data_IF_941229450907
#
_entry.id   IF_941229450907
#
_cell.length_a   1.000
_cell.length_b   1.000
_cell.length_c   1.000
_cell.angle_alpha   90.00
_cell.angle_beta   90.00
_cell.angle_gamma   90.00
#
_symmetry.space_group_name_H-M   'P 1'
#
loop_
_entity.id
_entity.type
_entity.pdbx_description
1 polymer ?
#
# COMPACT_ATOMS: atom_id res chain seq x y z
N UNK A 1 -15.34 -7.76 21.71
CA UNK A 1 -16.29 -9.30 20.68
C UNK A 1 -16.48 -9.02 19.37
N UNK A 2 -17.35 -8.32 18.75
CA UNK A 2 -17.94 -8.19 17.40
C UNK A 2 -16.20 -7.67 16.70
N UNK A 3 -15.29 -7.11 17.22
CA UNK A 3 -14.26 -6.25 16.19
C UNK A 3 -13.55 -7.66 15.95
N UNK A 4 -13.81 -8.19 17.27
CA UNK A 4 -12.58 -10.02 16.96
C UNK A 4 -13.10 -10.95 16.10
N UNK A 5 -14.59 -10.89 16.14
CA UNK A 5 -14.93 -12.20 15.56
C UNK A 5 -14.94 -11.23 13.41
N UNK A 6 -14.99 -10.42 13.92
CA UNK A 6 -15.36 -9.46 12.14
C UNK A 6 -13.68 -9.75 11.73
N UNK A 7 -12.87 -9.12 12.56
CA UNK A 7 -11.66 -9.38 11.90
C UNK A 7 -10.84 -11.02 12.11
N UNK A 8 -11.59 -11.61 12.60
CA UNK A 8 -11.55 -13.28 12.72
C UNK A 8 -12.25 -13.82 11.27
N UNK A 9 -13.36 -13.34 11.25
CA UNK A 9 -14.37 -13.73 9.72
C UNK A 9 -13.37 -13.24 8.77
N UNK A 10 -13.17 -12.08 8.69
CA UNK A 10 -12.32 -11.61 7.69
C UNK A 10 -11.05 -12.16 7.14
N UNK A 11 -10.16 -12.53 8.75
CA UNK A 11 -9.01 -13.31 8.15
C UNK A 11 -9.39 -14.85 7.74
N UNK A 12 -10.27 -15.76 8.53
CA UNK A 12 -10.64 -17.06 8.45
C UNK A 12 -11.12 -17.34 6.91
N UNK A 13 -12.15 -16.83 6.70
CA UNK A 13 -12.99 -16.95 5.57
C UNK A 13 -12.26 -16.72 4.18
N UNK A 14 -11.41 -15.64 4.26
CA UNK A 14 -10.44 -15.83 2.98
C UNK A 14 -9.23 -16.65 2.87
N UNK A 15 -9.14 -17.79 3.55
CA UNK A 15 -8.18 -18.61 3.66
C UNK A 15 -8.47 -19.88 3.27
N UNK A 16 -9.70 -20.24 3.46
CA UNK A 16 -10.01 -21.47 2.50
C UNK A 16 -10.82 -21.09 1.11
N UNK A 17 -10.83 -19.94 0.70
CA UNK A 17 -11.18 -19.57 -0.60
C UNK A 17 -9.93 -19.06 -1.17
N UNK A 18 -8.99 -19.09 -0.88
CA UNK A 18 -7.46 -18.57 -1.10
C UNK A 18 -6.77 -19.82 -1.58
N UNK A 19 -6.45 -20.96 -0.87
CA UNK A 19 -6.35 -22.31 -1.34
C UNK A 19 -7.26 -22.86 -2.59
N UNK A 20 -8.26 -22.58 -2.99
CA UNK A 20 -8.94 -23.18 -4.29
C UNK A 20 -8.76 -22.06 -5.30
N UNK A 21 -8.80 -21.14 -4.86
CA UNK A 21 -8.53 -19.84 -5.73
C UNK A 21 -7.30 -20.06 -6.15
N UNK A 22 -6.18 -20.27 -5.72
CA UNK A 22 -4.36 -20.32 -5.88
C UNK A 22 -4.36 -21.57 -6.74
N UNK A 23 -4.89 -23.21 -6.56
CA UNK A 23 -5.21 -23.87 -7.33
C UNK A 23 -5.71 -23.92 -8.63
N UNK A 24 -7.16 -22.78 -9.03
CA UNK A 24 -7.60 -22.82 -10.03
C UNK A 24 -6.93 -21.91 -11.09
N UNK A 25 -5.56 -20.88 -10.52
CA UNK A 25 -5.13 -20.25 -10.70
C UNK A 25 -3.27 -20.85 -11.72
N UNK A 26 -3.62 -21.87 -10.87
CA UNK A 26 -2.33 -22.68 -10.89
C UNK A 26 -2.48 -23.55 -12.49
N UNK A 27 -3.25 -23.65 -12.07
CA UNK A 27 -4.27 -24.46 -13.71
C UNK A 27 -3.73 -24.21 -14.92
N UNK A 28 -4.75 -22.75 -14.68
CA UNK A 28 -4.76 -21.71 -15.86
C UNK A 28 -3.71 -21.14 -16.26
N UNK A 29 -2.39 -21.04 -15.25
CA UNK A 29 -1.41 -20.50 -15.57
C UNK A 29 -0.86 -21.33 -16.18
N UNK A 30 -0.60 -22.39 -16.27
CA UNK A 30 0.08 -23.49 -16.62
C UNK A 30 -0.52 -24.18 -18.02
N UNK A 31 -1.86 -24.14 -18.27
CA UNK A 31 -2.45 -24.62 -19.52
C UNK A 31 -2.45 -23.47 -20.47
N UNK A 32 -2.16 -22.24 -20.25
CA UNK A 32 -2.32 -20.72 -21.23
C UNK A 32 -0.78 -20.59 -22.12
N UNK A 33 0.26 -21.48 -21.23
CA UNK A 33 1.96 -21.20 -21.87
C UNK A 33 2.93 -19.80 -21.22
N UNK A 34 3.66 -19.83 -21.98
CA UNK A 34 4.62 -18.77 -21.60
C UNK A 34 4.44 -17.50 -21.11
N UNK A 35 3.50 -17.12 -22.39
CA UNK A 35 2.23 -15.76 -22.43
C UNK A 35 1.25 -15.78 -22.08
N UNK A 36 0.63 -16.71 -21.69
CA UNK A 36 -0.77 -16.48 -21.65
C UNK A 36 -1.17 -16.95 -20.08
N UNK A 37 0.27 -17.14 -19.40
CA UNK A 37 0.36 -17.78 -18.15
C UNK A 37 0.58 -16.44 -17.40
N UNK A 38 1.20 -15.68 -17.49
CA UNK A 38 1.69 -14.07 -16.92
C UNK A 38 0.65 -13.21 -16.93
N UNK A 39 -0.05 -13.33 -17.85
CA UNK A 39 -1.44 -12.54 -18.27
C UNK A 39 -2.37 -12.60 -17.64
N UNK A 40 -2.85 -14.09 -17.31
CA UNK A 40 -3.85 -14.70 -16.28
C UNK A 40 -3.27 -14.52 -14.64
N UNK A 41 -2.30 -13.96 -14.72
CA UNK A 41 -1.48 -13.82 -13.60
C UNK A 41 -1.93 -12.05 -13.06
N UNK A 42 -1.74 -11.89 -14.04
CA UNK A 42 -1.72 -10.15 -13.98
C UNK A 42 -3.36 -9.67 -13.64
N UNK A 43 -4.13 -10.55 -14.37
CA UNK A 43 -5.72 -10.36 -14.38
C UNK A 43 -6.20 -10.71 -12.80
N UNK A 44 -5.70 -11.74 -12.77
CA UNK A 44 -6.35 -12.67 -11.24
C UNK A 44 -5.51 -11.67 -10.21
N UNK A 45 -4.51 -10.93 -10.22
CA UNK A 45 -3.97 -10.13 -9.12
C UNK A 45 -4.71 -9.02 -9.32
N UNK A 46 -5.28 -8.51 -10.26
CA UNK A 46 -5.85 -7.05 -10.02
C UNK A 46 -7.57 -7.59 -9.72
N UNK A 47 -7.74 -8.51 -9.64
CA UNK A 47 -9.09 -9.05 -9.20
C UNK A 47 -9.05 -9.54 -7.99
N UNK A 48 -8.40 -10.23 -7.31
CA UNK A 48 -7.67 -10.15 -5.92
C UNK A 48 -7.71 -8.69 -5.06
N UNK A 49 -6.64 -7.90 -5.81
CA UNK A 49 -6.62 -6.57 -4.79
C UNK A 49 -7.90 -5.98 -4.72
N UNK A 50 -9.35 -6.02 -5.87
CA UNK A 50 -10.45 -5.52 -5.92
C UNK A 50 -11.40 -6.91 -4.93
N UNK A 51 -11.16 -7.84 -4.81
CA UNK A 51 -11.73 -8.38 -3.63
C UNK A 51 -11.10 -8.75 -2.13
N UNK A 52 -10.14 -8.33 -2.28
CA UNK A 52 -9.47 -8.03 -1.14
C UNK A 52 -8.30 -9.36 -0.22
N UNK A 53 -8.11 -10.07 -1.91
CA UNK A 53 -7.16 -10.89 -1.20
C UNK A 53 -5.82 -10.59 -0.68
N UNK A 54 -5.57 -11.78 0.19
CA UNK A 54 -4.23 -11.27 1.10
C UNK A 54 -3.21 -11.53 0.11
N UNK A 55 -2.01 -10.11 0.02
CA UNK A 55 -1.23 -9.53 -1.03
C UNK A 55 -0.53 -10.79 -1.03
N UNK A 56 -0.05 -11.41 0.66
CA UNK A 56 0.90 -12.54 0.85
C UNK A 56 1.07 -13.34 0.33
N UNK A 57 -0.91 -14.17 0.16
CA UNK A 57 -0.60 -15.01 -0.43
C UNK A 57 -0.38 -15.07 -2.45
N UNK A 58 -1.00 -13.80 -2.69
CA UNK A 58 -0.54 -13.54 -4.20
C UNK A 58 0.64 -13.89 -4.27
N UNK A 59 1.48 -13.15 -3.41
CA UNK A 59 3.06 -12.66 -4.04
C UNK A 59 3.95 -14.28 -3.50
N UNK A 60 3.12 -15.28 -2.55
CA UNK A 60 3.94 -16.39 -2.90
C UNK A 60 3.05 -17.14 -3.71
N UNK A 61 2.01 -16.72 -4.19
CA UNK A 61 1.78 -17.75 -5.20
C UNK A 61 2.58 -17.48 -6.98
N UNK A 62 2.74 -16.39 -7.00
CA UNK A 62 4.07 -15.72 -7.81
C UNK A 62 5.41 -16.49 -7.88
N UNK A 63 5.65 -15.93 -6.78
CA UNK A 63 6.79 -16.82 -6.69
C UNK A 63 6.89 -18.71 -6.37
N UNK A 64 5.69 -18.85 -6.66
CA UNK A 64 5.93 -21.06 -6.77
C UNK A 64 5.40 -20.85 -8.32
N UNK A 65 4.86 -20.04 -8.89
CA UNK A 65 4.61 -20.49 -10.55
C UNK A 65 5.78 -20.21 -11.05
N UNK A 66 6.19 -18.92 -10.86
CA UNK A 66 7.41 -18.66 -11.99
C UNK A 66 9.04 -17.97 -11.26
N UNK A 67 8.89 -18.63 -10.09
CA UNK A 67 10.40 -18.72 -9.62
C UNK A 67 10.75 -17.33 -9.16
N UNK A 68 11.74 -17.06 -8.35
CA UNK A 68 12.16 -15.71 -8.04
C UNK A 68 12.28 -14.39 -8.49
N UNK A 69 12.85 -14.81 -10.00
CA UNK A 69 13.02 -13.93 -10.46
C UNK A 69 12.30 -13.10 -11.66
N UNK A 70 11.24 -13.92 -12.50
CA UNK A 70 10.38 -13.92 -12.73
C UNK A 70 9.02 -13.62 -11.93
N UNK A 71 9.04 -14.02 -11.21
CA UNK A 71 7.94 -14.32 -9.84
C UNK A 71 7.81 -12.61 -9.42
N UNK A 72 9.26 -12.32 -9.28
CA UNK A 72 9.32 -10.54 -8.39
C UNK A 72 8.86 -9.61 -9.77
N UNK A 73 9.24 -9.54 -11.09
CA UNK A 73 8.87 -8.94 -11.86
C UNK A 73 6.76 -8.81 -11.73
N UNK A 74 6.69 -9.91 -12.24
CA UNK A 74 5.24 -9.95 -12.23
C UNK A 74 4.66 -10.06 -11.45
N UNK A 75 5.06 -10.23 -10.04
CA UNK A 75 4.54 -9.62 -8.74
C UNK A 75 4.62 -7.90 -8.58
N UNK A 76 5.68 -7.71 -9.23
CA UNK A 76 5.61 -5.92 -8.87
C UNK A 76 5.04 -5.68 -9.71
N UNK A 77 4.86 -6.03 -11.48
CA UNK A 77 3.94 -5.14 -12.10
C UNK A 77 2.08 -5.47 -11.44
N UNK A 78 2.31 -6.91 -11.16
CA UNK A 78 0.78 -7.14 -11.02
C UNK A 78 -0.30 -6.44 -9.82
N UNK A 79 1.00 -6.19 -8.54
CA UNK A 79 0.87 -5.30 -7.45
C UNK A 79 0.49 -4.24 -7.68
N UNK A 80 1.09 -3.58 -8.57
CA UNK A 80 0.87 -2.16 -8.98
C UNK A 80 -0.44 -1.54 -9.56
N UNK A 81 -0.44 -2.49 -10.74
CA UNK A 81 -1.82 -2.48 -11.49
C UNK A 81 -2.94 -2.64 -10.73
N UNK A 82 -3.22 -3.71 -9.87
CA UNK A 82 -4.01 -3.95 -8.57
C UNK A 82 -4.52 -3.04 -7.97
N UNK A 83 -3.25 -2.37 -7.23
CA UNK A 83 -3.20 -1.09 -6.55
C UNK A 83 -4.31 0.07 -7.33
N UNK A 84 -3.55 0.36 -8.46
CA UNK A 84 -4.34 1.32 -9.22
C UNK A 84 -5.83 1.13 -9.44
N UNK A 85 -6.03 -0.53 -9.79
CA UNK A 85 -7.70 -0.64 -10.02
C UNK A 85 -8.38 -0.03 -8.72
N UNK A 86 -7.87 -0.78 -7.60
CA UNK A 86 -8.44 -0.74 -6.66
C UNK A 86 -8.60 0.92 -6.07
N UNK A 87 -7.89 1.36 -6.34
CA UNK A 87 -7.28 2.84 -5.84
C UNK A 87 -8.67 3.83 -6.82
N UNK A 88 -8.63 3.45 -8.37
CA UNK A 88 -9.37 4.10 -9.19
C UNK A 88 -10.90 3.58 -9.01
N UNK A 89 -11.32 2.32 -8.21
CA UNK A 89 -12.66 2.00 -8.35
C UNK A 89 -13.23 2.69 -7.31
N UNK A 90 -12.07 2.70 -5.91
CA UNK A 90 -12.40 3.62 -4.51
C UNK A 90 -12.44 4.98 -5.27
N UNK A 91 -11.91 5.57 -6.02
CA UNK A 91 -12.37 7.21 -6.41
C UNK A 91 -13.24 7.39 -7.65
N UNK A 92 -14.02 6.34 -8.39
CA UNK A 92 -15.18 7.11 -8.82
C UNK A 92 -16.43 6.12 -8.43
N UNK A 93 -15.94 5.27 -7.51
CA UNK A 93 -17.13 5.08 -7.09
C UNK A 93 -17.57 4.78 -5.76
N UNK A 94 -16.79 5.04 -4.73
CA UNK A 94 -16.90 5.24 -3.46
C UNK A 94 -16.59 6.98 -3.06
N UNK A 95 -15.96 7.59 -3.79
CA UNK A 95 -15.34 8.67 -3.24
C UNK A 95 -16.78 9.98 -2.91
N UNK A 96 -17.35 10.06 -3.82
CA UNK A 96 -18.63 10.73 -3.89
C UNK A 96 -19.19 10.47 -2.63
N UNK A 97 -19.88 9.43 -2.33
CA UNK A 97 -20.66 9.04 -1.54
C UNK A 97 -19.83 8.93 -0.13
N UNK A 98 -18.34 9.08 0.23
CA UNK A 98 -18.14 9.18 1.17
C UNK A 98 -17.81 10.81 1.56
N UNK A 99 -17.61 11.44 0.57
CA UNK A 99 -17.63 12.65 0.49
C UNK A 99 -18.84 13.79 1.34
N UNK A 100 -19.57 13.43 0.51
CA UNK A 100 -20.98 13.39 0.87
C UNK A 100 -21.48 13.34 2.43
N UNK A 101 -21.14 12.44 3.30
CA UNK A 101 -20.84 12.06 4.26
C UNK A 101 -19.92 13.08 5.41
N UNK A 102 -18.93 12.94 4.89
CA UNK A 102 -17.72 13.70 5.69
C UNK A 102 -17.52 14.85 5.23
N UNK A 103 -18.57 15.46 4.75
CA UNK A 103 -18.14 16.52 4.02
C UNK A 103 -18.16 17.91 4.92
N UNK A 104 -19.15 17.64 6.06
CA UNK A 104 -18.67 18.37 7.19
C UNK A 104 -17.88 18.15 8.39
N UNK A 105 -16.95 17.14 8.70
CA UNK A 105 -16.22 17.03 9.09
C UNK A 105 -14.84 17.75 8.95
N UNK A 106 -14.73 18.63 9.85
CA UNK A 106 -13.22 19.52 9.87
C UNK A 106 -11.86 18.29 9.63
N UNK A 107 -12.41 17.25 10.79
CA UNK A 107 -10.95 16.80 10.17
C UNK A 107 -10.52 15.77 9.56
N UNK A 108 -11.83 15.27 8.47
CA UNK A 108 -11.07 14.64 7.60
C UNK A 108 -10.90 15.64 6.39
N UNK A 109 -11.05 16.72 5.97
CA UNK A 109 -10.66 17.50 4.91
C UNK A 109 -9.33 18.41 5.75
N UNK A 110 -8.97 18.28 6.76
CA UNK A 110 -7.31 18.69 7.51
C UNK A 110 -6.78 17.54 7.11
N UNK A 111 -7.35 16.18 7.50
CA UNK A 111 -6.72 14.88 6.81
C UNK A 111 -6.17 14.73 5.94
N UNK A 112 -7.06 14.91 4.66
CA UNK A 112 -7.03 15.03 3.00
C UNK A 112 -6.59 16.18 2.63
N UNK A 113 -5.94 17.22 2.98
CA UNK A 113 -5.33 18.40 2.60
C UNK A 113 -3.43 17.95 3.40
N UNK A 114 -3.66 17.34 4.75
CA UNK A 114 -2.23 17.10 4.66
C UNK A 114 -1.63 15.83 4.03
N UNK A 115 -2.74 14.61 3.74
CA UNK A 115 -2.75 13.71 3.09
C UNK A 115 -2.12 13.97 1.59
N UNK A 116 -2.79 14.91 0.97
CA UNK A 116 -3.05 15.56 -0.62
C UNK A 116 -1.37 16.17 -0.82
N UNK A 117 -0.71 16.67 0.56
CA UNK A 117 0.12 18.25 -0.09
C UNK A 117 1.66 17.08 -0.07
N UNK A 118 1.29 15.87 0.95
CA UNK A 118 2.35 14.98 0.79
C UNK A 118 2.44 13.28 -0.14
N UNK A 119 1.74 13.60 -0.80
CA UNK A 119 0.74 12.85 -1.16
C UNK A 119 2.14 11.07 -1.20
N UNK A 120 2.95 11.47 -2.40
CA UNK A 120 3.95 10.08 -2.52
C UNK A 120 4.64 9.88 -1.21
N UNK A 121 5.14 10.69 -0.53
CA UNK A 121 6.12 10.07 0.60
C UNK A 121 4.54 9.85 1.83
N UNK A 122 3.58 10.15 1.59
CA UNK A 122 3.03 9.34 2.87
C UNK A 122 2.15 7.87 1.98
N UNK A 123 2.15 7.77 0.89
CA UNK A 123 1.72 6.57 0.27
C UNK A 123 2.91 5.54 0.43
N UNK A 124 4.38 6.18 0.45
CA UNK A 124 5.11 5.34 0.52
C UNK A 124 5.43 4.68 1.79
N UNK A 125 5.75 5.35 2.99
CA UNK A 125 5.65 5.43 4.48
C UNK A 125 4.52 4.78 4.52
N UNK A 126 3.16 4.55 4.63
CA UNK A 126 2.24 3.34 4.93
C UNK A 126 2.33 2.15 4.21
N UNK A 127 2.94 1.79 2.52
CA UNK A 127 3.60 0.67 2.11
C UNK A 127 4.53 0.24 2.87
N UNK A 128 5.55 1.11 3.28
CA UNK A 128 6.36 0.42 3.98
C UNK A 128 6.07 0.18 5.60
N UNK A 129 4.68 0.55 5.98
CA UNK A 129 4.34 -0.24 7.16
C UNK A 129 3.29 -1.11 7.26
N UNK A 130 3.55 -2.78 7.49
CA UNK A 130 2.94 -3.56 7.79
C UNK A 130 1.67 -3.93 8.53
N UNK A 131 1.35 -2.77 9.40
CA UNK A 131 0.33 -2.38 10.23
C UNK A 131 -0.95 -2.18 9.42
N UNK A 132 -0.68 -1.82 7.83
CA UNK A 132 -1.70 -0.95 7.38
C UNK A 132 -1.68 -2.18 6.28
N UNK A 133 -3.19 -3.10 6.20
CA UNK A 133 -3.29 -4.30 5.22
C UNK A 133 -3.14 -3.37 3.64
N UNK A 134 -2.93 -3.66 2.74
CA UNK A 134 -2.58 -3.90 1.15
C UNK A 134 -3.34 -3.19 0.72
N UNK A 135 -4.94 -4.22 0.45
CA UNK A 135 -5.80 -3.52 0.00
C UNK A 135 -6.93 -2.31 0.68
N UNK A 136 -6.78 -2.26 2.29
CA UNK A 136 -7.21 -1.30 3.05
C UNK A 136 -6.80 0.25 2.16
N UNK A 137 -5.38 -0.07 2.39
CA UNK A 137 -4.57 1.13 1.64
C UNK A 137 -4.67 1.62 0.42
N UNK A 138 -5.10 0.84 -0.51
CA UNK A 138 -5.41 0.93 -1.72
C UNK A 138 -6.82 2.11 -1.61
N UNK A 139 -7.64 1.45 -1.53
CA UNK A 139 -8.86 2.37 -0.87
C UNK A 139 -8.84 3.93 -0.62
N UNK A 140 -8.55 3.15 0.37
CA UNK A 140 -7.95 4.66 1.24
C UNK A 140 -7.43 5.67 0.88
N UNK A 141 -6.43 5.40 -0.21
CA UNK A 141 -5.53 6.18 -0.70
C UNK A 141 -6.61 6.58 -2.25
N UNK A 142 -7.72 5.81 -2.47
CA UNK A 142 -8.65 6.55 -3.52
C UNK A 142 -9.44 7.23 -3.56
N UNK A 143 -9.87 7.44 -2.27
CA UNK A 143 -10.65 8.50 -1.38
C UNK A 143 -9.76 9.76 -0.94
N UNK A 144 -8.69 9.68 -1.13
CA UNK A 144 -7.95 10.96 -0.85
C UNK A 144 -7.26 11.55 -2.37
N UNK A 145 -7.20 13.37 -2.08
CA UNK A 145 -6.71 14.21 -3.16
C UNK A 145 -5.31 13.80 -3.91
N UNK A 146 -5.00 12.22 -3.54
CA UNK A 146 -3.36 12.08 -3.83
C UNK A 146 -4.03 11.25 -5.30
N UNK A 147 -2.49 12.23 -6.18
CA UNK A 147 -3.03 11.84 -8.17
C UNK A 147 -2.27 10.41 -7.82
N UNK A 148 -2.92 9.76 -9.09
CA UNK A 148 -2.81 8.16 -9.55
C UNK A 148 -1.05 8.29 -9.62
N UNK A 149 -0.62 8.96 -10.34
CA UNK A 149 0.85 8.89 -10.64
C UNK A 149 1.72 8.22 -9.99
N UNK A 150 1.60 9.87 -8.33
CA UNK A 150 2.55 9.91 -7.25
C UNK A 150 2.05 8.42 -6.42
N UNK A 151 0.92 8.26 -6.66
CA UNK A 151 0.42 6.78 -6.02
C UNK A 151 1.21 5.43 -6.12
N UNK A 152 1.12 5.34 -7.83
CA UNK A 152 1.67 4.24 -8.07
C UNK A 152 2.99 4.15 -7.89
N UNK A 153 3.86 5.04 -8.58
CA UNK A 153 5.66 5.10 -8.50
C UNK A 153 5.67 4.84 -6.65
N UNK A 154 4.73 5.96 -5.50
CA UNK A 154 5.44 5.37 -4.41
C UNK A 154 4.96 4.10 -3.84
N UNK A 155 3.87 3.56 -4.26
CA UNK A 155 3.10 1.82 -4.15
C UNK A 155 4.00 1.22 -4.66
N UNK A 156 4.84 1.20 -5.93
CA UNK A 156 5.60 0.43 -6.65
C UNK A 156 7.29 0.17 -6.00
N UNK A 157 7.50 1.37 -5.88
CA UNK A 157 8.56 1.39 -4.69
C UNK A 157 8.57 0.70 -3.13
N UNK A 158 7.56 1.71 -2.50
CA UNK A 158 7.08 0.94 -1.21
C UNK A 158 6.92 -0.43 -0.67
N UNK A 159 6.38 -1.28 -1.89
CA UNK A 159 5.99 -2.47 -2.24
C UNK A 159 7.34 -3.63 -2.21
N UNK A 160 7.65 -3.16 -3.35
CA UNK A 160 9.81 -3.75 -3.28
C UNK A 160 9.81 -5.09 -2.00
N UNK A 161 9.70 -4.82 -1.26
CA UNK A 161 10.64 -5.01 -0.36
C UNK A 161 9.40 -6.46 0.32
N UNK A 162 8.23 -6.12 0.49
CA UNK A 162 7.37 -7.17 0.85
C UNK A 162 6.94 -8.17 -0.05
N UNK A 163 6.97 -7.70 -1.54
CA UNK A 163 7.13 -8.25 -2.90
C UNK A 163 7.98 -9.40 -2.75
N UNK A 164 9.45 -8.88 -2.71
CA UNK A 164 10.46 -9.81 -2.66
C UNK A 164 10.49 -10.57 -2.09
N UNK A 165 10.04 -10.65 -0.68
CA UNK A 165 10.23 -11.69 0.80
C UNK A 165 9.06 -12.50 -0.05
N UNK A 166 7.91 -12.14 0.07
CA UNK A 166 6.92 -13.43 -0.72
C UNK A 166 7.34 -13.89 -1.53
N UNK A 167 7.79 -13.53 -2.73
CA UNK A 167 8.05 -14.21 -3.51
C UNK A 167 9.20 -14.93 -3.48
N UNK A 168 10.48 -15.30 -2.83
CA UNK A 168 11.35 -15.74 -2.19
C UNK A 168 10.61 -16.93 -1.59
N UNK A 169 10.11 -16.82 -0.80
CA UNK A 169 9.75 -17.70 -0.09
C UNK A 169 8.74 -18.68 -0.61
N UNK A 170 7.80 -18.10 -1.62
CA UNK A 170 6.63 -18.98 -2.64
C UNK A 170 7.80 -19.91 -3.69
N UNK A 171 8.59 -19.05 -3.73
CA UNK A 171 10.07 -19.70 -4.89
C UNK A 171 10.27 -21.30 -4.29
N UNK A 172 10.92 -20.95 -3.26
CA UNK A 172 11.73 -21.70 -2.26
C UNK A 172 10.79 -22.97 -2.05
N UNK A 173 9.41 -22.38 -1.38
CA UNK A 173 8.52 -23.63 -1.49
C UNK A 173 8.15 -24.71 -1.86
N UNK A 174 8.60 -24.15 -3.67
CA UNK A 174 8.44 -25.10 -5.21
C UNK A 174 9.41 -25.94 -4.99
N UNK A 175 10.58 -25.96 -4.66
CA UNK A 175 11.94 -26.39 -4.79
C UNK A 175 12.35 -27.42 -3.32
N UNK A 176 10.64 -27.91 -2.66
CA UNK A 176 11.12 -29.07 -1.28
C UNK A 176 12.08 -28.75 -0.54
N UNK A 177 12.88 -27.88 -0.02
CA UNK A 177 14.32 -27.06 0.42
C UNK A 177 14.33 -25.89 1.03
N UNK A 178 13.15 -25.58 1.56
CA UNK A 178 13.67 -24.49 2.63
C UNK A 178 12.39 -25.46 3.97
N UNK A 179 13.42 -25.87 5.02
CA UNK A 179 12.25 -25.90 6.06
C UNK A 179 11.97 -24.44 7.14
N UNK A 180 11.20 -24.46 7.64
CA UNK A 180 10.23 -23.42 8.07
C UNK A 180 10.75 -22.70 8.99
N UNK A 181 12.18 -22.73 8.96
CA UNK A 181 13.06 -21.76 9.82
C UNK A 181 13.57 -20.68 8.88
N UNK A 182 13.47 -20.97 7.78
CA UNK A 182 14.85 -19.85 6.68
C UNK A 182 13.37 -19.31 6.12
N UNK A 183 11.76 -19.35 6.02
CA UNK A 183 10.78 -18.55 6.21
C UNK A 183 11.01 -17.78 7.14
N UNK A 184 11.17 -17.98 8.22
CA UNK A 184 10.72 -16.67 9.64
C UNK A 184 11.95 -15.95 9.52
N UNK A 185 13.03 -16.95 9.67
CA UNK A 185 14.86 -15.71 9.21
C UNK A 185 14.60 -15.02 8.47
N UNK A 186 14.21 -15.25 7.03
CA UNK A 186 13.78 -14.32 5.82
C UNK A 186 13.05 -13.36 6.50
N UNK A 187 11.77 -13.87 6.64
CA UNK A 187 10.56 -12.79 7.37
C UNK A 187 10.96 -11.56 8.45
N UNK A 188 11.50 -12.10 9.53
CA UNK A 188 12.34 -11.03 10.50
C UNK A 188 13.30 -10.07 9.95
N UNK A 189 14.06 -10.63 9.10
CA UNK A 189 15.01 -10.15 8.04
C UNK A 189 14.30 -8.66 7.68
N UNK A 190 13.42 -9.27 6.88
CA UNK A 190 12.56 -8.05 5.83
C UNK A 190 11.51 -7.09 7.24
N UNK A 191 11.23 -7.75 7.83
CA UNK A 191 10.76 -6.69 8.72
C UNK A 191 11.71 -5.96 9.58
N UNK A 192 13.03 -6.15 9.70
CA UNK A 192 13.67 -5.34 10.50
C UNK A 192 14.13 -4.62 10.06
N UNK A 193 14.46 -4.69 8.55
CA UNK A 193 15.10 -3.61 6.93
C UNK A 193 14.13 -2.91 6.92
N UNK A 194 12.68 -3.10 7.49
CA UNK A 194 11.13 -1.88 7.10
C UNK A 194 11.46 -1.34 8.37
N UNK A 195 11.63 -1.81 9.00
CA UNK A 195 11.37 -1.05 10.76
C UNK A 195 12.14 0.30 10.57
N UNK A 196 13.66 -0.32 10.46
CA UNK A 196 14.82 0.22 9.90
C UNK A 196 14.89 1.82 9.18
N UNK A 197 14.03 0.89 7.91
CA UNK A 197 14.08 2.18 7.25
C UNK A 197 13.15 3.44 7.64
N UNK A 198 12.01 2.61 7.99
CA UNK A 198 10.60 3.51 8.23
C UNK A 198 11.34 4.34 9.14
N UNK A 199 12.20 3.50 10.37
CA UNK A 199 12.25 4.71 11.09
C UNK A 199 13.41 5.73 10.78
N UNK A 200 14.00 5.71 9.98
CA UNK A 200 15.58 6.27 9.15
C UNK A 200 14.91 7.74 8.55
N UNK A 201 13.35 7.05 7.39
CA UNK A 201 12.93 7.88 6.59
C UNK A 201 11.68 8.89 7.57
N UNK A 202 10.83 8.13 8.86
CA UNK A 202 10.70 8.90 9.62
C UNK A 202 11.28 10.20 10.39
N UNK A 203 12.76 10.14 11.10
CA UNK A 203 13.53 10.77 11.81
C UNK A 203 13.79 11.50 10.92
N UNK A 204 14.00 11.71 9.37
CA UNK A 204 14.85 12.54 8.64
C UNK A 204 13.21 13.70 8.55
N UNK A 205 12.19 12.86 8.39
CA UNK A 205 10.93 13.70 7.66
C UNK A 205 11.02 14.65 9.43
N UNK A 206 10.99 14.06 10.55
CA UNK A 206 10.89 14.83 11.83
C UNK A 206 11.74 16.42 11.78
N UNK A 207 13.56 15.52 11.50
CA UNK A 207 14.43 16.48 11.34
C UNK A 207 14.11 17.97 10.25
N UNK A 208 13.13 17.22 9.30
CA UNK A 208 12.75 19.13 8.43
C UNK A 208 11.83 19.57 8.47
N UNK A 209 10.73 19.29 9.40
CA UNK A 209 10.31 19.82 9.90
C UNK A 209 10.53 20.60 11.33
N UNK A 210 11.54 20.37 12.08
CA UNK A 210 12.18 20.78 13.13
C UNK A 210 12.79 22.16 11.96
N UNK A 211 13.79 21.43 11.50
CA UNK A 211 14.60 22.65 10.62
C UNK A 211 13.69 23.48 9.71
N UNK A 212 12.40 23.34 9.92
CA UNK A 212 11.54 25.02 8.83
C UNK A 212 11.65 25.87 9.87
N UNK A 213 12.26 26.82 10.22
CA UNK A 213 11.81 27.92 10.98
C UNK A 213 11.15 28.72 11.13
N UNK A 214 10.48 29.08 12.17
CA UNK A 214 9.28 30.31 12.26
C UNK A 214 8.94 31.32 11.45
N UNK A 215 9.09 31.05 10.16
CA UNK A 215 9.41 32.50 9.17
C UNK A 215 7.80 32.55 8.79
N UNK A 216 7.08 32.38 10.04
CA UNK A 216 5.24 32.73 9.58
C UNK A 216 4.67 33.53 10.99
N UNK A 217 5.67 33.88 11.83
CA UNK A 217 5.68 34.94 13.15
C UNK A 217 6.35 36.23 12.56
N UNK A 218 6.05 36.73 12.06
CA UNK A 218 6.14 38.20 11.68
C UNK A 218 4.81 38.88 12.59
N UNK A 219 4.90 39.53 13.46
CA UNK A 219 3.49 40.05 13.89
C UNK A 219 3.29 40.71 12.37
N UNK A 220 2.07 41.09 12.49
CA UNK A 220 1.87 41.79 11.49
C UNK A 220 1.65 43.22 11.87
N UNK A 221 2.46 44.67 12.13
CA UNK A 221 2.91 45.34 12.74
C UNK A 221 1.79 46.54 12.97
N UNK A 222 1.21 46.34 14.09
CA UNK A 222 0.27 47.26 14.21
C UNK A 222 0.20 48.83 13.58
N UNK A 223 0.02 49.41 12.87
CA UNK A 223 -0.12 50.60 12.36
C UNK A 223 -0.05 51.74 13.45
N UNK A 224 1.16 52.56 13.84
CA UNK A 224 0.87 53.35 14.89
C UNK A 224 0.03 54.35 15.03
N UNK A 225 -0.87 54.59 16.11
CA UNK A 225 -1.62 55.89 16.02
C UNK A 225 -1.15 57.02 16.10
N UNK A 226 -1.00 58.06 15.26
CA UNK A 226 -0.55 59.62 15.53
C UNK A 226 0.47 59.89 14.41
N UNK A 227 -0.44 60.43 13.15
CA UNK A 227 0.15 61.45 12.43
C UNK A 227 -1.08 62.07 11.82
N UNK A 228 -1.92 62.72 12.18
CA UNK A 228 -2.99 63.51 12.12
C UNK A 228 -2.15 64.78 11.40
N UNK A 229 -1.90 65.67 10.58
CA UNK A 229 -1.74 67.13 10.23
C UNK A 229 -3.02 67.67 10.43
N UNK A 230 -2.73 68.70 11.53
CA UNK A 230 -4.20 69.45 11.67
C UNK A 230 -3.61 70.88 10.52
N UNK A 231 -4.64 71.65 10.43
CA UNK A 231 -5.27 72.56 9.28
C UNK A 231 -4.03 73.88 9.24
#
# INVERSE_FOLDING_TARGET
MIVVVVLAVLFVAPHVRVANWAEHLEVGVKNAGPLGGPAIFLGAYAVGAVVLIPATAMNLTGGFLFGPWWGAAFVSVASTLGSGVAFLLARTVLRHRVEEKVAADRRWTALDRAVTRRGAWVVLLIRLNPVVPFNVANYAFGLTGVGLGPYLLASWIGLCPATFAGVIVGATTRQGGMGGWTFWAIAAIMSLVSIVLIGRIAARALAEIEAEPETLAEPVGCPSPGSTPLP
#
